data_IF_280119038465
#
_entry.id   IF_280119038465
#
_cell.length_a   1.000
_cell.length_b   1.000
_cell.length_c   1.000
_cell.angle_alpha   90.00
_cell.angle_beta   90.00
_cell.angle_gamma   90.00
#
_symmetry.space_group_name_H-M   'P 1'
#
loop_
_entity.id
_entity.type
_entity.pdbx_description
1 polymer ?
#
# COMPACT_ATOMS: atom_id res chain seq x y z
N UNK A 1 46.02 -23.66 -15.37
CA UNK A 1 46.95 -23.53 -15.38
C UNK A 1 47.79 -23.11 -13.83
N UNK A 2 47.41 -23.00 -12.91
CA UNK A 2 47.78 -22.40 -11.59
C UNK A 2 48.64 -23.08 -10.87
N UNK A 3 48.56 -24.66 -10.95
CA UNK A 3 49.12 -25.98 -10.67
C UNK A 3 50.46 -26.11 -10.40
N UNK A 4 51.20 -25.71 -11.89
CA UNK A 4 52.25 -25.94 -12.52
C UNK A 4 53.73 -24.76 -11.82
N UNK A 5 53.35 -23.56 -11.45
CA UNK A 5 54.14 -23.01 -10.63
C UNK A 5 54.68 -23.56 -9.36
N UNK A 6 54.56 -24.16 -8.64
CA UNK A 6 54.06 -24.58 -7.55
C UNK A 6 55.91 -25.25 -7.75
N UNK A 7 56.54 -26.18 -8.99
CA UNK A 7 57.28 -26.87 -8.82
C UNK A 7 58.81 -25.91 -10.03
N UNK A 8 58.76 -24.97 -9.64
CA UNK A 8 59.79 -24.71 -10.40
C UNK A 8 60.36 -24.41 -11.50
N UNK A 9 59.56 -24.19 -12.73
CA UNK A 9 59.63 -24.80 -14.11
C UNK A 9 59.92 -23.33 -14.78
N UNK A 10 61.49 -23.10 -15.37
CA UNK A 10 61.83 -21.69 -15.44
C UNK A 10 61.41 -21.43 -17.00
N UNK A 11 59.89 -22.01 -17.51
CA UNK A 11 59.80 -21.11 -18.93
C UNK A 11 58.93 -20.09 -18.53
N UNK A 12 58.50 -19.49 -19.60
CA UNK A 12 57.82 -17.87 -19.63
C UNK A 12 56.53 -17.24 -18.63
N UNK A 13 55.64 -19.02 -18.60
CA UNK A 13 54.24 -18.68 -17.37
C UNK A 13 54.91 -17.95 -16.40
N UNK A 14 56.27 -18.43 -15.58
CA UNK A 14 56.29 -17.82 -14.30
C UNK A 14 56.79 -16.56 -14.50
N UNK A 15 57.38 -15.95 -15.17
CA UNK A 15 57.56 -14.36 -15.30
C UNK A 15 56.56 -13.56 -15.65
N UNK A 16 55.60 -14.34 -16.21
CA UNK A 16 54.12 -13.08 -16.47
C UNK A 16 53.85 -13.45 -15.25
N UNK A 17 53.26 -14.66 -14.53
CA UNK A 17 52.59 -14.71 -13.03
C UNK A 17 53.47 -13.58 -11.97
N UNK A 18 54.84 -13.79 -11.70
CA UNK A 18 55.35 -12.84 -10.62
C UNK A 18 55.26 -11.26 -11.59
N UNK A 19 55.28 -10.50 -13.06
CA UNK A 19 54.97 -9.36 -12.96
C UNK A 19 53.37 -9.12 -12.61
N UNK A 20 52.65 -9.97 -12.72
CA UNK A 20 51.18 -10.22 -12.56
C UNK A 20 51.11 -9.38 -10.76
N UNK A 21 51.62 -10.31 -10.50
CA UNK A 21 51.50 -10.52 -8.54
C UNK A 21 52.31 -9.40 -8.45
N UNK A 22 53.20 -8.86 -8.68
CA UNK A 22 53.88 -7.60 -8.55
C UNK A 22 52.88 -6.43 -8.68
N UNK A 23 52.49 -6.14 -9.97
CA UNK A 23 51.62 -4.93 -9.77
C UNK A 23 50.39 -5.45 -9.14
N UNK A 24 49.80 -6.44 -8.86
CA UNK A 24 48.67 -6.24 -7.73
C UNK A 24 48.91 -5.75 -7.01
N UNK A 25 50.39 -6.29 -5.70
CA UNK A 25 51.20 -6.09 -4.52
C UNK A 25 51.57 -4.32 -4.59
N UNK A 26 51.58 -3.74 -5.68
CA UNK A 26 52.73 -2.44 -6.26
C UNK A 26 51.48 -1.33 -6.19
N UNK A 27 50.37 -1.72 -6.93
CA UNK A 27 49.21 -0.72 -7.00
C UNK A 27 48.73 -0.08 -5.80
N UNK A 28 49.16 1.16 -6.02
CA UNK A 28 48.67 1.74 -5.13
C UNK A 28 46.78 1.67 -4.60
N UNK A 29 46.66 2.30 -3.22
CA UNK A 29 45.50 1.83 -2.37
C UNK A 29 43.59 2.32 -3.33
N UNK A 30 44.26 3.40 -3.90
CA UNK A 30 43.19 4.15 -5.19
C UNK A 30 42.80 2.89 -6.09
N UNK A 31 44.30 2.52 -6.60
CA UNK A 31 43.39 1.80 -7.78
C UNK A 31 43.08 0.73 -7.32
N UNK A 32 43.22 -0.01 -6.40
CA UNK A 32 42.66 -1.08 -5.86
C UNK A 32 40.92 -0.63 -5.40
N UNK A 33 40.70 0.25 -5.03
CA UNK A 33 39.08 0.63 -4.32
C UNK A 33 38.75 1.42 -6.08
N UNK A 34 39.26 1.58 -7.14
CA UNK A 34 38.73 2.06 -7.99
C UNK A 34 38.15 0.60 -8.87
N UNK A 35 39.04 -0.56 -8.88
CA UNK A 35 39.16 -1.29 -9.43
C UNK A 35 37.54 -2.25 -8.48
N UNK A 36 37.27 -2.07 -7.31
CA UNK A 36 35.97 -2.80 -6.62
C UNK A 36 35.18 -1.52 -7.17
N UNK A 37 35.04 -0.28 -7.13
CA UNK A 37 34.14 0.36 -7.48
C UNK A 37 33.44 0.13 -8.97
N UNK A 38 34.10 -0.29 -10.11
CA UNK A 38 34.07 -0.60 -11.41
C UNK A 38 33.00 -2.21 -11.66
N UNK A 39 33.76 -2.50 -11.06
CA UNK A 39 33.32 -3.42 -10.79
C UNK A 39 32.13 -4.07 -9.48
N UNK A 40 31.29 -3.65 -9.03
CA UNK A 40 30.12 -3.15 -8.36
C UNK A 40 29.55 -2.31 -8.96
N UNK A 41 29.92 -1.51 -9.32
CA UNK A 41 29.13 -0.37 -10.78
C UNK A 41 28.31 -1.57 -11.44
N UNK A 42 29.29 -2.41 -12.26
CA UNK A 42 28.54 -2.64 -13.30
C UNK A 42 27.43 -4.08 -13.07
N UNK A 43 28.33 -4.74 -11.77
CA UNK A 43 27.26 -5.94 -11.26
C UNK A 43 25.74 -4.97 -10.83
N UNK A 44 26.11 -3.50 -10.17
CA UNK A 44 24.77 -3.42 -10.50
C UNK A 44 23.60 -2.73 -11.21
N UNK A 45 24.43 -1.85 -11.82
CA UNK A 45 23.90 -2.07 -13.46
C UNK A 45 22.98 -3.42 -14.10
N UNK A 46 23.90 -4.57 -14.07
CA UNK A 46 23.13 -5.77 -14.75
C UNK A 46 22.18 -6.18 -14.03
N UNK A 47 22.22 -6.16 -12.52
CA UNK A 47 20.84 -6.58 -11.48
C UNK A 47 19.41 -5.17 -11.85
N UNK A 48 20.16 -4.04 -11.66
CA UNK A 48 19.04 -2.77 -12.12
C UNK A 48 18.20 -3.49 -13.54
N UNK A 49 18.89 -3.35 -14.67
CA UNK A 49 18.55 -4.52 -15.89
C UNK A 49 17.69 -5.04 -15.85
N UNK A 50 18.38 -6.05 -15.19
CA UNK A 50 17.23 -7.37 -15.22
C UNK A 50 15.98 -7.46 -14.70
N UNK A 51 16.31 -6.42 -12.99
CA UNK A 51 14.89 -6.22 -12.16
C UNK A 51 13.94 -5.13 -13.14
N UNK A 52 14.36 -4.43 -14.00
CA UNK A 52 13.40 -3.34 -14.56
C UNK A 52 13.16 -3.80 -15.56
N UNK A 53 13.72 -5.23 -16.36
CA UNK A 53 13.33 -5.85 -17.26
C UNK A 53 12.46 -7.39 -17.30
N UNK A 54 12.22 -7.86 -15.97
CA UNK A 54 12.22 -9.38 -15.87
C UNK A 54 11.22 -9.61 -14.65
N UNK A 55 11.06 -8.96 -13.59
CA UNK A 55 10.49 -9.16 -12.51
C UNK A 55 9.25 -7.81 -11.94
N UNK A 56 8.33 -7.53 -13.25
CA UNK A 56 6.88 -6.74 -12.51
C UNK A 56 6.56 -7.50 -11.26
N UNK A 57 6.46 -9.00 -10.41
CA UNK A 57 5.87 -9.45 -9.75
C UNK A 57 6.91 -9.05 -8.06
N UNK A 58 7.74 -8.81 -7.82
CA UNK A 58 8.17 -8.51 -6.87
C UNK A 58 7.75 -7.01 -6.03
N UNK A 59 6.59 -7.29 -4.63
CA UNK A 59 5.73 -6.22 -4.43
C UNK A 59 7.11 -5.57 -3.63
N UNK A 60 8.45 -5.69 -3.44
CA UNK A 60 9.28 -4.90 -2.95
C UNK A 60 10.49 -4.84 -3.00
N UNK A 61 10.39 -4.18 -4.10
CA UNK A 61 11.85 -3.66 -5.27
C UNK A 61 13.16 -3.49 -4.33
N UNK A 62 12.49 -2.54 -3.25
CA UNK A 62 13.41 -1.95 -2.56
C UNK A 62 14.78 -3.09 -1.54
N UNK A 63 13.72 -3.94 -1.30
CA UNK A 63 14.37 -5.43 -0.96
C UNK A 63 15.53 -5.87 -1.45
N UNK A 64 15.35 -5.93 -2.73
CA UNK A 64 15.55 -7.27 -3.60
C UNK A 64 16.88 -6.07 -4.10
N UNK A 65 16.94 -4.87 -4.07
CA UNK A 65 18.04 -4.02 -4.17
C UNK A 65 19.24 -3.95 -3.39
N UNK A 66 18.77 -3.73 -2.05
CA UNK A 66 19.63 -4.07 -0.64
C UNK A 66 20.09 -5.32 -1.01
N UNK A 67 19.19 -6.57 -1.49
CA UNK A 67 20.28 -7.99 -0.69
C UNK A 67 21.31 -8.03 -1.69
N UNK A 68 20.73 -7.38 -3.18
CA UNK A 68 21.68 -7.43 -4.56
C UNK A 68 22.97 -6.94 -4.42
N UNK A 69 23.09 -6.09 -3.81
CA UNK A 69 23.90 -4.74 -3.42
C UNK A 69 24.74 -5.64 -2.41
N UNK A 70 24.27 -5.89 -1.29
CA UNK A 70 25.12 -6.74 -0.02
C UNK A 70 25.37 -7.74 -0.84
N UNK A 71 25.05 -8.51 -1.27
CA UNK A 71 25.59 -10.13 -2.32
C UNK A 71 26.84 -9.40 -2.94
N UNK A 72 26.67 -8.71 -3.62
CA UNK A 72 27.76 -8.21 -4.74
C UNK A 72 29.21 -7.76 -4.12
N UNK A 73 29.04 -6.93 -3.24
CA UNK A 73 29.77 -6.43 -2.14
C UNK A 73 30.92 -7.65 -1.75
N UNK A 74 29.80 -8.27 -0.90
CA UNK A 74 30.48 -9.67 -0.35
C UNK A 74 31.87 -10.45 -1.53
N UNK A 75 31.27 -10.84 -2.50
CA UNK A 75 31.31 -11.68 -3.43
C UNK A 75 33.21 -10.78 -4.08
N UNK A 76 32.62 -9.37 -4.43
CA UNK A 76 34.18 -8.62 -5.11
C UNK A 76 34.92 -8.77 -3.50
N UNK A 77 34.79 -8.44 -2.69
CA UNK A 77 35.55 -8.02 -1.61
C UNK A 77 36.01 -9.82 -1.15
N UNK A 78 35.36 -10.77 -0.87
CA UNK A 78 35.89 -12.41 -1.28
C UNK A 78 37.23 -12.44 -2.65
N UNK A 79 36.37 -12.00 -3.48
CA UNK A 79 37.65 -12.17 -4.87
C UNK A 79 38.68 -11.23 -4.82
N UNK A 80 38.72 -10.32 -4.18
CA UNK A 80 39.75 -9.20 -4.06
C UNK A 80 41.03 -9.81 -2.84
N UNK A 81 40.44 -10.32 -2.02
CA UNK A 81 40.96 -11.02 -1.22
C UNK A 81 41.99 -12.39 -1.64
N UNK A 82 40.98 -13.33 -2.06
CA UNK A 82 41.79 -13.99 -2.86
C UNK A 82 42.82 -13.87 -3.79
N UNK A 83 42.88 -12.90 -4.53
CA UNK A 83 43.70 -12.58 -5.82
C UNK A 83 44.70 -12.13 -4.91
N UNK A 84 44.63 -10.97 -3.71
CA UNK A 84 45.80 -10.62 -2.64
C UNK A 84 46.61 -11.64 -2.34
N UNK A 85 45.62 -12.60 -1.37
CA UNK A 85 46.20 -14.00 -0.86
C UNK A 85 47.24 -14.56 -2.43
N UNK A 86 46.95 -14.64 -3.08
CA UNK A 86 48.05 -15.71 -4.08
C UNK A 86 48.99 -14.83 -4.84
N UNK A 87 48.70 -12.92 -4.70
CA UNK A 87 49.58 -12.62 -5.19
C UNK A 87 51.16 -12.49 -4.51
N UNK A 88 50.41 -12.68 -2.69
CA UNK A 88 51.47 -12.95 -1.99
C UNK A 88 52.71 -14.34 -1.92
N UNK A 89 51.67 -15.51 -2.39
CA UNK A 89 51.68 -16.75 -2.27
C UNK A 89 53.01 -16.99 -3.53
N UNK A 90 52.62 -16.43 -4.74
CA UNK A 90 53.62 -16.07 -5.85
C UNK A 90 54.77 -15.50 -5.86
N UNK A 91 54.31 -14.68 -5.02
CA UNK A 91 55.43 -13.90 -5.00
C UNK A 91 56.60 -14.15 -4.17
N UNK A 92 56.29 -15.41 -3.27
CA UNK A 92 57.40 -15.41 -1.89
C UNK A 92 57.67 -14.67 -0.73
N UNK A 93 56.62 -13.82 -0.53
CA UNK A 93 56.90 -12.77 0.38
C UNK A 93 56.31 -13.69 1.84
N UNK A 94 57.17 -14.21 2.46
CA UNK A 94 57.05 -14.46 4.30
C UNK A 94 56.94 -13.08 4.57
N UNK A 95 55.56 -13.38 5.56
CA UNK A 95 54.82 -12.41 6.24
C UNK A 95 55.47 -12.00 7.64
N UNK A 96 56.00 -11.51 7.60
CA UNK A 96 57.30 -10.54 8.17
C UNK A 96 57.00 -8.94 8.03
N UNK A 97 56.25 -8.56 9.02
CA UNK A 97 55.88 -7.19 9.91
C UNK A 97 54.96 -5.85 8.62
N UNK A 98 53.63 -5.70 9.05
CA UNK A 98 52.62 -4.98 9.26
C UNK A 98 51.56 -5.23 9.96
N UNK A 99 51.43 -4.76 11.32
CA UNK A 99 50.60 -5.01 11.83
C UNK A 99 49.44 -4.13 11.60
N UNK A 100 47.84 -5.01 11.73
CA UNK A 100 46.90 -4.36 10.34
C UNK A 100 46.03 -3.69 11.27
N UNK A 101 45.95 -3.77 12.31
CA UNK A 101 44.79 -2.79 13.01
C UNK A 101 44.40 -1.30 12.74
N UNK A 102 45.50 -0.63 12.36
CA UNK A 102 45.07 0.63 11.62
C UNK A 102 44.36 1.02 10.92
N UNK A 103 44.84 -0.03 9.81
CA UNK A 103 44.42 -0.21 8.01
C UNK A 103 43.00 -0.96 8.02
N UNK A 104 42.93 -2.01 9.26
CA UNK A 104 41.14 -2.48 9.52
C UNK A 104 40.85 -1.35 9.77
N UNK A 105 40.77 -0.83 10.66
CA UNK A 105 39.67 0.41 10.94
C UNK A 105 39.26 1.37 10.20
N UNK A 106 40.68 1.72 9.61
CA UNK A 106 39.99 2.74 8.35
C UNK A 106 39.11 1.88 7.02
N UNK A 107 39.23 0.47 7.02
CA UNK A 107 38.57 0.15 5.89
C UNK A 107 37.39 -0.06 6.33
N UNK A 108 37.01 -0.48 7.44
CA UNK A 108 35.91 -0.61 8.30
C UNK A 108 34.71 0.36 8.10
N UNK A 109 35.50 1.52 8.64
CA UNK A 109 34.53 3.35 8.00
C UNK A 109 34.35 3.19 7.12
N UNK A 110 35.62 3.07 6.41
CA UNK A 110 35.09 3.31 4.83
C UNK A 110 34.53 2.30 4.01
N UNK A 111 33.79 1.42 3.79
CA UNK A 111 33.12 0.34 4.01
C UNK A 111 31.71 1.24 4.41
N UNK A 112 31.49 1.24 5.96
CA UNK A 112 30.13 1.33 6.68
C UNK A 112 29.69 3.01 6.17
N UNK A 113 30.90 3.83 5.67
CA UNK A 113 30.28 4.85 4.91
C UNK A 113 29.57 5.14 4.07
N UNK A 114 30.35 4.30 2.66
CA UNK A 114 29.87 3.51 1.36
C UNK A 114 28.40 3.40 1.58
N UNK A 115 27.76 2.32 2.79
CA UNK A 115 27.22 1.43 2.62
C UNK A 115 26.01 2.66 3.12
N UNK A 116 26.28 3.53 4.10
CA UNK A 116 25.58 4.60 4.48
C UNK A 116 24.79 5.34 4.01
N UNK A 117 26.04 5.87 2.92
CA UNK A 117 25.64 6.55 1.39
C UNK A 117 24.60 6.17 0.29
N UNK A 118 25.00 4.19 0.43
CA UNK A 118 24.00 3.59 -1.15
C UNK A 118 22.53 3.60 0.34
N UNK A 119 22.38 3.08 0.92
CA UNK A 119 20.83 3.48 1.71
C UNK A 119 20.48 4.55 1.53
N UNK A 120 21.16 5.49 1.96
CA UNK A 120 20.31 7.12 1.48
C UNK A 120 20.24 7.53 0.02
N UNK A 121 20.92 7.16 -0.58
CA UNK A 121 20.62 7.25 -1.65
C UNK A 121 19.36 6.59 -2.53
N UNK A 122 19.10 5.03 -2.10
CA UNK A 122 18.14 3.96 -2.13
C UNK A 122 16.60 4.81 -1.71
N UNK A 123 16.96 5.58 -0.51
CA UNK A 123 15.50 5.74 0.01
C UNK A 123 15.18 7.33 -0.57
N UNK A 124 16.37 8.39 -0.93
CA UNK A 124 16.12 9.23 -1.85
C UNK A 124 15.11 8.87 -3.40
N UNK A 125 15.69 8.04 -4.31
CA UNK A 125 15.41 7.31 -4.95
C UNK A 125 13.82 6.81 -4.91
N UNK A 126 13.40 5.89 -4.39
CA UNK A 126 12.39 5.55 -3.81
C UNK A 126 11.55 6.79 -3.48
N UNK A 127 11.89 7.58 -2.95
CA UNK A 127 10.90 9.15 -2.36
C UNK A 127 10.30 9.78 -3.47
N UNK A 128 11.39 9.91 -4.62
CA UNK A 128 11.24 10.30 -5.57
C UNK A 128 10.82 9.69 -6.41
N UNK A 129 10.56 8.48 -7.27
CA UNK A 129 9.65 7.43 -7.71
C UNK A 129 8.35 7.84 -7.01
N UNK A 130 8.37 7.25 -5.90
CA UNK A 130 6.65 7.40 -5.36
C UNK A 130 5.98 8.68 -5.74
N UNK A 131 6.74 10.05 -5.51
CA UNK A 131 6.39 11.18 -5.56
C UNK A 131 6.38 11.99 -7.45
N UNK A 132 7.30 11.15 -8.01
CA UNK A 132 6.75 11.06 -9.65
C UNK A 132 5.46 10.36 -10.21
N UNK A 133 5.05 9.09 -9.53
CA UNK A 133 4.42 8.50 -9.63
C UNK A 133 3.18 8.67 -9.46
N UNK A 134 2.44 9.68 -8.17
CA UNK A 134 2.07 9.88 -7.73
C UNK A 134 1.63 11.25 -8.37
N UNK A 135 1.80 12.29 -8.48
CA UNK A 135 1.62 13.17 -9.60
C UNK A 135 1.61 13.85 -10.84
N UNK A 136 2.76 12.74 -11.63
CA UNK A 136 2.51 12.65 -13.29
C UNK A 136 1.17 11.98 -13.69
N UNK A 137 1.22 10.57 -13.14
CA UNK A 137 -0.04 9.68 -13.44
C UNK A 137 -1.58 10.13 -13.75
N UNK A 138 -1.56 10.78 -12.74
CA UNK A 138 -3.16 11.64 -12.83
C UNK A 138 -3.02 13.14 -14.01
N UNK A 139 -2.29 13.52 -13.01
CA UNK A 139 -2.00 14.52 -13.94
C UNK A 139 -2.64 14.60 -15.99
N UNK A 140 -2.24 13.36 -16.87
CA UNK A 140 -2.75 13.31 -18.09
C UNK A 140 -3.99 13.06 -18.19
N UNK A 141 -5.06 12.95 -17.22
CA UNK A 141 -6.14 12.31 -17.75
C UNK A 141 -7.51 13.02 -17.05
N UNK A 142 -6.97 13.80 -16.75
CA UNK A 142 -8.26 15.61 -17.18
C UNK A 142 -8.00 16.29 -16.22
N UNK A 143 -8.45 17.46 -16.15
CA UNK A 143 -8.41 18.80 -15.27
C UNK A 143 -9.06 18.54 -14.14
N UNK A 144 -8.10 18.72 -13.17
CA UNK A 144 -9.16 18.45 -11.52
C UNK A 144 -10.49 19.36 -11.85
N UNK A 145 -11.20 18.25 -11.26
CA UNK A 145 -12.51 19.00 -11.29
C UNK A 145 -12.82 18.55 -9.18
N UNK A 146 -13.00 19.86 -8.88
CA UNK A 146 -13.70 20.50 -7.34
C UNK A 146 -14.19 19.54 -6.92
N UNK A 147 -15.03 19.36 -7.68
CA UNK A 147 -16.37 18.22 -7.30
C UNK A 147 -16.14 17.02 -6.91
N UNK A 148 -15.16 16.38 -7.27
CA UNK A 148 -13.85 15.39 -7.30
C UNK A 148 -13.38 15.36 -6.39
N UNK A 149 -12.31 16.31 -5.81
CA UNK A 149 -11.34 16.64 -5.38
C UNK A 149 -11.22 15.51 -3.71
N UNK A 150 -12.13 15.05 -3.41
CA UNK A 150 -12.33 14.25 -2.38
C UNK A 150 -12.00 12.68 -2.35
N UNK A 151 -12.42 11.99 -4.19
CA UNK A 151 -11.44 11.09 -4.63
C UNK A 151 -10.94 11.22 -5.29
N UNK A 152 -10.22 12.46 -5.98
CA UNK A 152 -8.85 12.60 -6.38
C UNK A 152 -8.04 12.78 -5.50
N UNK A 153 -8.32 13.12 -4.26
CA UNK A 153 -6.67 12.72 -3.40
C UNK A 153 -6.64 11.85 -2.51
N UNK A 154 -7.90 10.67 -2.46
CA UNK A 154 -7.42 9.73 -1.52
C UNK A 154 -6.95 8.56 -2.72
N UNK A 155 -6.75 8.96 -3.99
CA UNK A 155 -6.26 8.30 -5.00
C UNK A 155 -4.48 7.69 -4.36
N UNK A 156 -3.98 8.37 -3.12
CA UNK A 156 -2.43 8.36 -3.06
C UNK A 156 -2.49 7.65 -1.74
N UNK A 157 -3.59 6.70 -1.28
CA UNK A 157 -3.48 5.78 -0.29
C UNK A 157 -3.01 4.27 -0.76
N UNK A 158 -3.76 3.94 -1.86
CA UNK A 158 -3.72 2.70 -2.63
C UNK A 158 -3.24 2.57 -3.87
N UNK A 159 -2.19 1.65 -4.18
CA UNK A 159 -1.30 1.10 -5.16
C UNK A 159 -2.77 1.25 -6.71
N UNK A 160 -2.36 2.69 -7.06
CA UNK A 160 -2.04 2.98 -8.86
C UNK A 160 -3.42 3.09 -9.69
N UNK A 161 -4.58 3.60 -9.00
CA UNK A 161 -5.95 3.91 -9.87
C UNK A 161 -6.34 5.56 -9.99
N UNK A 162 -5.47 6.21 -10.83
CA UNK A 162 -6.38 7.52 -11.31
C UNK A 162 -7.70 7.32 -11.87
N UNK A 163 -8.52 8.25 -10.99
CA UNK A 163 -10.01 8.28 -12.12
C UNK A 163 -10.08 8.49 -13.19
N UNK A 164 -10.78 7.38 -14.31
CA UNK A 164 -11.13 7.84 -15.93
C UNK A 164 -11.10 9.29 -16.11
N UNK A 165 -11.21 9.71 -17.22
CA UNK A 165 -11.75 10.79 -17.46
C UNK A 165 -13.11 10.87 -17.42
N UNK A 166 -13.38 12.60 -16.59
CA UNK A 166 -14.32 12.83 -16.06
C UNK A 166 -15.75 12.95 -17.43
N UNK A 167 -16.58 12.14 -17.75
CA UNK A 167 -17.62 12.34 -18.99
C UNK A 167 -18.59 12.94 -17.93
N UNK A 168 -19.79 12.79 -18.89
CA UNK A 168 -21.46 13.19 -18.39
C UNK A 168 -22.13 11.97 -19.02
N UNK A 169 -23.04 11.27 -17.69
CA UNK A 169 -23.77 10.50 -18.51
C UNK A 169 -25.26 11.08 -19.25
N UNK A 170 -24.98 10.68 -20.33
CA UNK A 170 -26.29 10.85 -21.24
C UNK A 170 -27.73 11.01 -20.95
N UNK A 171 -27.99 9.88 -20.18
CA UNK A 171 -28.85 9.38 -19.21
C UNK A 171 -29.48 10.23 -18.46
N UNK A 172 -28.61 11.31 -17.79
CA UNK A 172 -28.89 11.95 -16.64
C UNK A 172 -28.59 12.97 -16.28
N UNK A 173 -27.51 13.85 -17.50
CA UNK A 173 -26.77 15.26 -17.45
C UNK A 173 -25.73 14.95 -16.50
N UNK A 174 -25.59 14.13 -15.52
CA UNK A 174 -24.84 13.88 -14.07
C UNK A 174 -23.00 13.43 -14.52
N UNK A 175 -22.22 14.84 -14.47
CA UNK A 175 -20.99 14.59 -14.53
C UNK A 175 -20.43 13.30 -13.66
N UNK A 176 -19.68 12.27 -14.53
CA UNK A 176 -19.10 10.87 -13.51
C UNK A 176 -17.84 10.77 -13.89
N UNK A 177 -17.17 9.83 -13.71
CA UNK A 177 -15.92 8.80 -14.02
C UNK A 177 -15.77 7.60 -13.39
N UNK A 178 -15.39 6.64 -14.37
CA UNK A 178 -15.12 5.07 -14.11
C UNK A 178 -14.03 5.00 -13.35
N UNK A 179 -14.21 4.29 -12.35
CA UNK A 179 -12.91 3.81 -11.81
C UNK A 179 -12.27 2.53 -12.36
N UNK A 180 -11.07 1.55 -12.11
CA UNK A 180 -10.40 0.97 -12.95
C UNK A 180 -10.94 -0.32 -12.44
N UNK A 181 -12.12 -0.68 -11.70
CA UNK A 181 -12.63 -1.83 -11.09
C UNK A 181 -13.86 -1.96 -12.05
N UNK A 182 -14.11 -0.87 -12.96
CA UNK A 182 -15.80 -0.75 -13.53
C UNK A 182 -16.38 -0.50 -12.68
N UNK A 183 -16.76 0.55 -11.82
CA UNK A 183 -17.50 1.08 -11.13
C UNK A 183 -17.29 2.51 -11.26
N UNK A 184 -18.50 3.21 -10.87
CA UNK A 184 -18.78 4.93 -11.59
C UNK A 184 -19.34 5.43 -10.14
N UNK A 185 -18.32 6.82 -10.33
CA UNK A 185 -18.64 7.71 -9.38
C UNK A 185 -19.25 8.87 -10.09
N UNK A 186 -20.92 9.42 -9.38
CA UNK A 186 -21.20 10.29 -9.96
C UNK A 186 -21.67 11.48 -8.86
N UNK A 187 -21.01 12.66 -9.61
CA UNK A 187 -21.39 14.24 -8.72
C UNK A 187 -22.79 14.35 -8.68
N UNK A 188 -23.74 14.00 -7.50
CA UNK A 188 -24.98 14.58 -7.75
C UNK A 188 -25.18 15.75 -6.64
N UNK A 189 -25.82 16.69 -8.08
CA UNK A 189 -26.00 18.27 -6.93
C UNK A 189 -26.57 18.48 -5.90
N UNK A 190 -27.89 17.88 -6.21
CA UNK A 190 -28.71 18.06 -4.96
C UNK A 190 -28.08 17.47 -3.62
N UNK A 191 -27.07 16.20 -3.32
CA UNK A 191 -26.44 15.97 -2.16
C UNK A 191 -25.42 16.81 -2.03
N UNK A 192 -24.92 17.60 -3.17
CA UNK A 192 -23.46 18.19 -2.89
C UNK A 192 -22.28 17.32 -2.27
N UNK A 193 -22.09 15.54 -3.28
CA UNK A 193 -21.86 14.95 -2.86
C UNK A 193 -21.67 13.84 -4.01
N UNK A 194 -20.57 12.83 -3.73
CA UNK A 194 -20.19 11.85 -4.91
C UNK A 194 -21.24 10.86 -3.95
N UNK A 195 -21.71 9.86 -5.34
CA UNK A 195 -22.42 8.57 -4.96
C UNK A 195 -21.15 7.65 -5.52
N UNK A 196 -20.83 6.84 -5.36
CA UNK A 196 -19.97 5.25 -5.98
C UNK A 196 -21.32 3.95 -5.77
N UNK A 197 -21.44 3.65 -7.87
CA UNK A 197 -22.03 3.02 -7.67
C UNK A 197 -21.74 1.89 -8.45
N UNK A 198 -21.46 0.08 -8.41
CA UNK A 198 -21.29 -0.74 -9.37
C UNK A 198 -21.49 -0.55 -10.29
N UNK A 199 -20.79 -1.33 -11.23
CA UNK A 199 -21.77 -1.71 -12.83
C UNK A 199 -22.92 -1.91 -13.01
N UNK A 200 -23.68 -2.83 -11.67
CA UNK A 200 -24.54 -3.79 -11.74
C UNK A 200 -25.65 -2.50 -11.04
N UNK A 201 -25.04 -1.79 -9.95
CA UNK A 201 -25.99 -0.72 -9.49
C UNK A 201 -26.57 0.22 -10.52
N UNK A 202 -25.06 0.72 -11.50
CA UNK A 202 -25.81 1.52 -12.23
C UNK A 202 -26.67 1.42 -13.30
N UNK A 203 -26.44 -0.22 -13.86
CA UNK A 203 -27.04 -0.27 -14.75
C UNK A 203 -28.93 -0.70 -14.21
N UNK A 204 -28.91 -0.77 -13.27
CA UNK A 204 -29.92 -1.10 -12.30
C UNK A 204 -30.73 -0.12 -12.51
N UNK A 205 -30.20 1.14 -11.96
CA UNK A 205 -30.51 2.55 -11.96
C UNK A 205 -31.06 3.25 -13.59
N UNK A 206 -30.36 3.09 -13.89
CA UNK A 206 -31.08 3.47 -15.85
C UNK A 206 -32.14 2.77 -16.13
N UNK A 207 -32.13 1.44 -15.41
CA UNK A 207 -33.20 0.57 -16.25
C UNK A 207 -34.50 1.47 -15.48
N UNK A 208 -34.36 1.75 -14.46
CA UNK A 208 -35.15 2.28 -13.51
C UNK A 208 -35.69 3.74 -12.92
N UNK A 209 -35.68 4.32 -14.28
CA UNK A 209 -36.01 6.07 -14.26
C UNK A 209 -36.81 6.62 -13.13
N UNK A 210 -38.06 5.91 -12.89
CA UNK A 210 -38.51 5.73 -11.86
C UNK A 210 -38.13 6.08 -10.38
N UNK A 211 -36.99 5.49 -10.24
CA UNK A 211 -36.56 5.77 -8.40
C UNK A 211 -35.95 7.46 -8.37
N UNK A 212 -35.97 8.49 -9.47
CA UNK A 212 -35.49 9.73 -9.76
C UNK A 212 -33.86 9.43 -9.49
N UNK A 213 -33.71 10.89 -8.80
CA UNK A 213 -31.63 10.90 -8.24
C UNK A 213 -31.43 10.38 -6.51
N UNK A 214 -30.13 9.91 -6.58
CA UNK A 214 -29.85 9.75 -5.35
C UNK A 214 -30.41 10.68 -4.30
N UNK A 215 -30.62 9.76 -3.16
CA UNK A 215 -30.98 11.22 -1.90
C UNK A 215 -30.06 11.08 -1.10
N UNK A 216 -28.81 9.95 -1.06
CA UNK A 216 -27.60 9.57 -0.45
C UNK A 216 -26.36 9.41 -0.93
N UNK A 217 -25.19 9.55 -0.56
CA UNK A 217 -24.15 8.79 -1.22
C UNK A 217 -24.41 7.50 -0.93
N UNK A 218 -23.70 6.43 -1.82
CA UNK A 218 -23.53 4.51 -1.59
C UNK A 218 -23.48 4.45 0.06
N UNK A 219 -24.09 3.23 0.28
CA UNK A 219 -23.62 3.02 2.27
C UNK A 219 -23.62 1.61 1.77
N UNK A 220 -22.51 0.78 2.59
CA UNK A 220 -22.05 -0.40 2.82
C UNK A 220 -23.40 -1.17 4.09
N UNK A 221 -23.80 -2.06 3.73
CA UNK A 221 -24.94 -2.87 4.76
C UNK A 221 -24.08 -4.39 4.62
N UNK A 222 -23.60 -4.39 5.44
CA UNK A 222 -22.42 -5.79 5.60
C UNK A 222 -21.62 -6.18 4.33
N UNK A 223 -22.03 -7.36 3.73
CA UNK A 223 -21.04 -7.40 2.26
C UNK A 223 -22.25 -6.49 1.24
N UNK A 224 -23.23 -5.92 1.51
CA UNK A 224 -23.79 -5.58 0.40
C UNK A 224 -23.66 -3.85 0.26
N UNK A 225 -24.07 -3.26 -0.35
CA UNK A 225 -24.15 -2.02 -0.37
C UNK A 225 -25.53 -1.45 -1.10
N UNK A 226 -26.52 -0.35 -0.62
CA UNK A 226 -27.05 0.27 -1.18
C UNK A 226 -26.99 1.89 -1.31
N UNK A 227 -27.93 2.37 -2.42
CA UNK A 227 -28.17 3.35 -2.24
C UNK A 227 -29.71 3.74 -2.32
N UNK A 228 -29.87 4.72 -1.35
CA UNK A 228 -31.26 5.52 -1.57
C UNK A 228 -31.57 6.48 -2.48
N UNK A 229 -33.23 6.17 -3.40
CA UNK A 229 -33.09 7.40 -4.17
C UNK A 229 -34.30 8.19 -3.71
N UNK A 230 -34.67 9.02 -4.65
CA UNK A 230 -35.96 9.89 -4.31
C UNK A 230 -37.70 9.13 -4.34
N UNK A 231 -37.43 7.94 -4.73
CA UNK A 231 -38.96 7.01 -4.93
C UNK A 231 -38.38 5.66 -4.99
N UNK A 232 -37.25 5.58 -3.66
CA UNK A 232 -37.05 4.21 -3.83
C UNK A 232 -35.13 3.83 -3.47
N UNK A 233 -35.11 2.06 -4.00
CA UNK A 233 -33.33 2.33 -3.57
C UNK A 233 -32.78 0.95 -4.48
N UNK A 234 -31.81 1.23 -4.25
CA UNK A 234 -30.87 -0.44 -5.21
C UNK A 234 -29.60 -1.09 -3.94
N UNK A 235 -30.27 -2.35 -3.89
CA UNK A 235 -29.48 -2.97 -3.02
C UNK A 235 -28.62 -3.82 -3.59
N UNK A 236 -26.98 -3.73 -3.62
CA UNK A 236 -26.48 -4.27 -4.60
C UNK A 236 -26.21 -5.74 -4.05
N UNK A 237 -25.60 -6.39 -4.26
CA UNK A 237 -25.35 -7.87 -3.36
C UNK A 237 -24.32 -8.38 -4.48
N UNK A 238 -22.59 -8.85 -3.61
CA UNK A 238 -21.95 -9.60 -4.55
C UNK A 238 -22.07 -10.47 -5.63
N UNK A 239 -22.77 -11.79 -5.06
CA UNK A 239 -23.16 -12.99 -5.35
C UNK A 239 -24.94 -13.19 -6.15
N UNK A 240 -26.05 -11.68 -6.34
CA UNK A 240 -26.54 -11.72 -6.65
C UNK A 240 -26.82 -10.42 -7.53
N UNK A 241 -28.08 -10.60 -8.82
CA UNK A 241 -28.87 -9.07 -9.24
C UNK A 241 -28.95 -8.19 -8.25
N UNK A 242 -28.36 -6.87 -8.41
CA UNK A 242 -29.03 -6.13 -7.95
C UNK A 242 -30.29 -6.10 -7.46
N UNK A 243 -31.37 -5.75 -6.04
CA UNK A 243 -32.37 -5.60 -5.80
C UNK A 243 -32.94 -4.02 -5.84
N UNK A 244 -34.07 -4.08 -6.88
CA UNK A 244 -34.73 -2.42 -7.26
C UNK A 244 -35.77 -2.51 -6.49
N UNK A 245 -36.38 -1.32 -5.96
CA UNK A 245 -37.56 -1.21 -4.95
C UNK A 245 -38.26 0.29 -5.39
N UNK A 246 -38.97 0.13 -5.90
CA UNK A 246 -39.76 1.48 -6.35
C UNK A 246 -41.15 1.97 -6.07
N UNK A 247 -41.25 1.53 -4.50
CA UNK A 247 -42.28 1.95 -3.81
C UNK A 247 -42.42 3.10 -3.34
N UNK A 248 -41.54 3.80 -3.57
CA UNK A 248 -40.98 5.06 -2.65
C UNK A 248 -40.60 5.07 -0.66
N UNK A 249 -40.21 3.50 -0.75
CA UNK A 249 -39.70 3.21 0.69
C UNK A 249 -38.28 3.48 0.50
N UNK A 250 -37.67 3.67 1.82
CA UNK A 250 -36.43 4.17 1.64
C UNK A 250 -35.80 2.53 2.08
N UNK A 251 -34.34 1.94 1.88
CA UNK A 251 -33.92 0.87 2.48
C UNK A 251 -33.51 1.87 3.88
N UNK A 252 -33.56 1.03 4.34
CA UNK A 252 -33.23 1.07 6.43
C UNK A 252 -32.58 -0.13 6.09
N UNK A 253 -30.94 0.08 6.74
CA UNK A 253 -30.66 -1.03 7.28
C UNK A 253 -30.90 -2.42 8.57
N UNK A 254 -30.66 -3.27 8.64
CA UNK A 254 -31.00 -4.16 9.42
C UNK A 254 -31.12 -3.53 11.33
N UNK A 255 -32.35 -3.81 11.77
CA UNK A 255 -32.46 -3.32 13.25
C UNK A 255 -31.52 -4.35 13.98
N UNK A 256 -30.65 -3.37 15.33
CA UNK A 256 -29.90 -4.18 16.66
C UNK A 256 -31.12 -5.86 16.33
N UNK A 257 -30.32 -6.60 16.52
CA UNK A 257 -30.72 -7.81 17.44
C UNK A 257 -31.20 -8.47 15.93
N UNK A 258 -30.85 -8.47 14.56
CA UNK A 258 -31.72 -9.26 13.96
C UNK A 258 -30.14 -10.45 13.83
N UNK A 259 -30.81 -11.58 14.24
CA UNK A 259 -30.14 -12.83 14.27
C UNK A 259 -28.50 -13.15 14.13
N UNK A 260 -27.49 -12.96 14.46
CA UNK A 260 -26.26 -12.58 14.48
C UNK A 260 -25.76 -14.26 14.22
N UNK A 261 -25.90 -14.51 12.83
CA UNK A 261 -25.75 -15.62 12.45
C UNK A 261 -24.06 -15.93 11.92
N UNK A 262 -23.29 -14.93 12.00
CA UNK A 262 -22.06 -15.37 11.26
C UNK A 262 -20.92 -14.94 12.31
N UNK A 263 -20.28 -16.00 12.73
CA UNK A 263 -19.21 -15.78 13.82
C UNK A 263 -17.88 -14.73 12.93
N UNK A 264 -18.22 -14.50 11.65
CA UNK A 264 -16.54 -13.72 10.56
C UNK A 264 -17.00 -12.27 10.92
N UNK A 265 -17.80 -11.69 11.41
CA UNK A 265 -17.90 -10.16 11.72
C UNK A 265 -18.74 -9.62 12.83
N UNK A 266 -18.36 -8.62 13.44
CA UNK A 266 -18.96 -7.76 14.62
C UNK A 266 -20.50 -8.05 14.23
N UNK A 267 -21.31 -8.17 15.00
CA UNK A 267 -22.83 -8.08 14.96
C UNK A 267 -23.19 -7.15 16.18
N UNK A 268 -24.00 -6.15 16.09
CA UNK A 268 -24.76 -4.91 16.60
C UNK A 268 -25.56 -6.00 17.61
N UNK A 269 -25.68 -5.68 18.67
CA UNK A 269 -26.86 -6.27 19.17
C UNK A 269 -27.44 -5.31 20.12
N UNK A 270 -27.33 -4.05 20.25
CA UNK A 270 -27.88 -3.18 21.02
C UNK A 270 -27.39 -1.50 19.81
N UNK A 271 -28.27 -0.35 19.76
CA UNK A 271 -28.16 0.38 19.37
C UNK A 271 -29.00 1.51 19.72
N UNK A 272 -29.00 2.25 20.84
CA UNK A 272 -30.09 2.74 21.97
C UNK A 272 -29.62 4.17 22.02
N UNK A 273 -30.49 5.38 22.58
CA UNK A 273 -30.56 6.69 23.00
C UNK A 273 -30.33 6.21 24.76
N UNK A 274 -29.16 6.84 25.49
CA UNK A 274 -29.19 6.47 26.29
C UNK A 274 -30.02 7.90 27.41
N UNK A 275 -29.64 7.72 28.78
CA UNK A 275 -30.64 8.77 29.47
C UNK A 275 -30.21 10.26 28.95
N UNK A 276 -28.69 10.52 29.28
CA UNK A 276 -27.86 11.89 29.22
C UNK A 276 -27.90 12.55 27.69
N UNK A 277 -28.80 11.73 26.73
CA UNK A 277 -28.91 12.09 25.37
C UNK A 277 -28.12 11.24 24.53
N UNK A 278 -26.69 10.52 24.52
CA UNK A 278 -25.74 10.08 23.65
C UNK A 278 -26.16 8.79 23.47
N UNK A 279 -26.20 8.44 21.97
CA UNK A 279 -26.34 6.98 21.32
C UNK A 279 -25.02 6.08 22.00
N UNK A 280 -25.75 5.11 22.40
CA UNK A 280 -25.22 3.78 22.69
C UNK A 280 -25.03 2.56 21.83
N UNK A 281 -24.05 2.22 21.43
CA UNK A 281 -24.22 1.14 21.03
C UNK A 281 -23.07 -0.32 21.31
N UNK A 282 -23.50 -1.00 21.07
CA UNK A 282 -22.72 -2.47 21.37
C UNK A 282 -23.16 -3.49 20.54
N UNK A 283 -21.88 -4.53 20.58
CA UNK A 283 -21.86 -5.45 19.72
C UNK A 283 -21.34 -6.64 20.39
N UNK A 284 -21.75 -8.18 19.40
CA UNK A 284 -20.77 -9.27 19.67
C UNK A 284 -19.77 -9.74 18.71
N UNK A 285 -18.60 -9.79 18.67
CA UNK A 285 -17.77 -10.20 17.85
C UNK A 285 -16.79 -11.57 18.60
N UNK A 286 -15.53 -12.11 17.59
CA UNK A 286 -14.82 -12.88 17.88
C UNK A 286 -13.52 -11.61 18.77
N UNK A 287 -12.96 -12.64 19.69
CA UNK A 287 -12.12 -11.50 20.22
C UNK A 287 -11.29 -11.09 19.13
N UNK A 288 -10.71 -9.92 19.46
CA UNK A 288 -10.05 -8.43 18.68
C UNK A 288 -9.26 -7.95 19.67
N UNK A 289 -8.51 -7.32 19.26
CA UNK A 289 -7.35 -5.95 20.11
C UNK A 289 -7.99 -4.98 19.76
N UNK A 290 -8.78 -4.60 18.81
CA UNK A 290 -9.31 -3.26 18.63
C UNK A 290 -11.30 -3.30 17.83
N UNK A 291 -11.25 -2.16 17.60
CA UNK A 291 -12.52 -2.33 16.81
C UNK A 291 -12.65 -1.06 16.74
N UNK A 292 -13.12 -0.61 14.91
CA UNK A 292 -12.69 0.09 14.00
C UNK A 292 -14.65 0.27 13.60
N UNK A 293 -15.01 1.83 14.88
CA UNK A 293 -16.66 2.36 14.93
C UNK A 293 -16.45 3.68 13.94
N UNK A 294 -17.14 3.08 12.43
CA UNK A 294 -17.62 4.09 11.13
C UNK A 294 -18.93 4.61 11.89
N UNK A 295 -19.30 5.71 12.06
CA UNK A 295 -20.68 7.02 11.96
C UNK A 295 -20.79 7.37 10.79
N UNK A 296 -22.00 7.90 10.79
CA UNK A 296 -22.33 8.85 9.79
C UNK A 296 -24.12 9.65 9.70
N UNK A 297 -24.40 10.50 9.39
CA UNK A 297 -25.42 11.31 9.95
C UNK A 297 -26.39 10.50 8.38
N UNK A 298 -27.39 10.32 8.61
CA UNK A 298 -28.45 10.43 7.38
C UNK A 298 -28.67 10.94 6.31
N UNK A 299 -28.36 11.33 4.88
CA UNK A 299 -28.56 12.26 3.93
C UNK A 299 -27.12 13.24 4.07
N UNK A 300 -26.23 12.66 5.03
CA UNK A 300 -24.58 13.48 4.95
C UNK A 300 -23.70 13.05 4.22
N UNK A 301 -22.48 13.10 3.83
CA UNK A 301 -21.70 12.46 2.85
C UNK A 301 -20.45 12.27 3.65
N UNK A 302 -20.56 12.83 5.19
CA UNK A 302 -19.09 12.27 6.03
C UNK A 302 -19.59 11.36 6.56
N UNK A 303 -18.55 10.20 6.64
CA UNK A 303 -18.43 9.07 7.66
C UNK A 303 -17.18 9.50 8.54
N UNK A 304 -17.61 9.48 10.10
CA UNK A 304 -16.37 9.15 10.92
C UNK A 304 -15.65 7.77 11.36
N UNK A 305 -14.92 7.88 11.84
CA UNK A 305 -14.28 6.74 11.91
C UNK A 305 -13.75 6.77 13.56
N UNK A 306 -13.97 6.28 14.85
CA UNK A 306 -13.14 6.16 15.85
C UNK A 306 -12.54 5.01 15.99
N UNK A 307 -12.20 4.70 16.68
CA UNK A 307 -11.28 2.90 17.20
C UNK A 307 -11.73 3.14 18.84
N UNK A 308 -12.15 1.82 18.98
CA UNK A 308 -12.73 1.17 20.33
C UNK A 308 -12.05 0.20 21.13
N UNK A 309 -11.38 0.10 22.56
CA UNK A 309 -10.88 -0.95 22.83
C UNK A 309 -11.88 -2.43 23.68
N UNK A 310 -13.39 -1.66 23.83
CA UNK A 310 -14.02 -2.71 24.13
C UNK A 310 -15.69 -2.94 22.93
N UNK A 311 -16.04 -3.57 22.77
CA UNK A 311 -17.52 -4.02 22.42
C UNK A 311 -18.58 -3.33 22.51
N UNK A 312 -18.18 -2.14 22.77
CA UNK A 312 -19.45 -0.91 22.99
C UNK A 312 -19.03 0.29 22.66
N UNK A 313 -19.53 1.58 22.10
CA UNK A 313 -19.54 2.67 22.12
C UNK A 313 -19.97 3.54 22.19
N UNK A 314 -20.01 4.80 23.04
CA UNK A 314 -21.06 6.00 22.89
C UNK A 314 -20.83 7.02 21.96
N UNK A 315 -21.80 7.58 21.25
CA UNK A 315 -21.30 8.71 20.49
C UNK A 315 -22.49 9.99 21.56
N UNK A 316 -21.28 10.90 22.34
CA UNK A 316 -21.68 12.06 22.60
C UNK A 316 -22.67 12.89 21.94
N UNK A 317 -23.31 13.61 22.57
CA UNK A 317 -23.86 15.16 22.43
C UNK A 317 -24.04 14.86 20.68
N UNK A 318 -24.53 13.53 20.02
CA UNK A 318 -25.63 13.71 19.06
C UNK A 318 -26.54 14.91 18.54
N UNK A 319 -26.46 14.79 17.32
CA UNK A 319 -27.46 16.01 17.03
C UNK A 319 -29.01 15.55 16.58
N UNK A 320 -29.99 16.59 17.59
CA UNK A 320 -31.05 16.49 17.84
C UNK A 320 -31.63 16.45 16.66
N UNK A 321 -32.94 14.85 17.03
CA UNK A 321 -33.57 14.66 15.56
C UNK A 321 -33.00 13.55 14.46
N UNK A 322 -31.52 13.85 14.39
CA UNK A 322 -30.89 13.45 13.75
C UNK A 322 -31.07 11.95 13.45
N UNK A 323 -30.79 10.80 12.55
CA UNK A 323 -30.55 10.02 12.32
C UNK A 323 -29.25 9.24 11.67
N UNK A 324 -28.60 8.91 12.90
CA UNK A 324 -27.55 8.21 12.56
C UNK A 324 -27.28 6.33 12.45
N UNK A 325 -25.89 6.08 11.27
CA UNK A 325 -26.10 5.01 11.28
C UNK A 325 -24.53 4.57 11.36
N UNK A 326 -24.30 3.39 12.31
CA UNK A 326 -22.91 2.74 12.53
C UNK A 326 -22.77 1.32 12.02
N UNK A 327 -21.93 1.07 11.97
CA UNK A 327 -20.83 0.11 11.15
C UNK A 327 -19.42 -0.29 12.27
N UNK A 328 -19.55 -1.72 12.85
CA UNK A 328 -18.34 -2.09 13.16
C UNK A 328 -17.33 -3.35 12.44
N UNK A 329 -16.16 -2.85 12.48
CA UNK A 329 -15.31 -3.69 12.09
C UNK A 329 -14.10 -4.13 13.25
N UNK A 330 -14.18 -5.63 13.60
CA UNK A 330 -12.89 -6.13 14.16
C UNK A 330 -11.73 -6.27 13.88
N UNK A 331 -10.76 -5.66 14.58
CA UNK A 331 -9.53 -5.80 14.18
C UNK A 331 -8.42 -6.52 14.77
N UNK A 332 -7.67 -7.39 14.54
CA UNK A 332 -6.20 -7.77 15.18
C UNK A 332 -5.47 -6.42 14.90
N UNK A 333 -4.74 -6.62 15.76
CA UNK A 333 -3.24 -5.23 15.28
C UNK A 333 -2.14 -6.31 15.60
N UNK A 334 -1.35 -5.68 14.60
CA UNK A 334 0.20 -6.21 14.27
C UNK A 334 1.01 -5.02 14.45
N UNK A 335 1.77 -5.32 15.69
CA UNK A 335 3.38 -4.33 15.50
C UNK A 335 4.08 -3.39 14.26
N UNK A 336 4.31 -4.75 13.69
CA UNK A 336 5.26 -4.98 12.57
C UNK A 336 4.49 -5.18 10.93
N UNK A 337 3.29 -5.44 11.09
CA UNK A 337 2.83 -5.85 9.76
C UNK A 337 1.42 -5.18 9.97
N UNK A 338 0.91 -5.22 8.88
CA UNK A 338 -0.80 -4.52 8.53
C UNK A 338 -1.84 -5.19 9.06
N UNK A 339 -2.51 -4.72 9.98
CA UNK A 339 -3.67 -4.86 10.56
C UNK A 339 -4.26 -5.91 9.95
N UNK A 340 -5.09 -6.82 10.83
CA UNK A 340 -5.77 -7.91 9.92
C UNK A 340 -7.38 -7.12 10.76
N UNK A 341 -8.24 -7.19 9.86
CA UNK A 341 -9.84 -6.91 10.22
C UNK A 341 -10.79 -7.59 9.83
N UNK A 342 -11.94 -7.75 10.06
CA UNK A 342 -12.69 -9.07 9.91
C UNK A 342 -13.50 -7.81 8.21
N UNK A 343 -14.81 -8.24 7.75
CA UNK A 343 -15.78 -7.36 7.71
C UNK A 343 -16.41 -6.48 8.23
N UNK A 344 -17.26 -5.22 7.88
CA UNK A 344 -18.24 -4.99 8.55
C UNK A 344 -19.29 -5.57 9.04
N UNK A 345 -19.69 -4.95 10.53
CA UNK A 345 -21.30 -5.36 10.50
C UNK A 345 -22.52 -4.83 9.58
N UNK A 346 -23.10 -5.24 9.42
CA UNK A 346 -24.36 -4.95 9.35
C UNK A 346 -24.72 -3.53 9.84
N UNK A 347 -25.06 -2.89 8.98
CA UNK A 347 -25.65 -0.83 9.24
C UNK A 347 -26.65 -1.50 9.98
N UNK A 348 -26.36 -0.29 11.26
CA UNK A 348 -27.69 -0.42 12.15
C UNK A 348 -28.15 1.27 12.51
N UNK A 349 -29.39 1.68 11.91
CA UNK A 349 -29.64 3.02 12.38
C UNK A 349 -30.39 3.48 13.08
N UNK A 350 -30.12 4.78 13.84
CA UNK A 350 -30.39 5.26 15.62
C UNK A 350 -30.66 6.61 15.19
N UNK A 351 -32.20 7.10 15.70
CA UNK A 351 -32.27 8.30 15.63
C UNK A 351 -32.12 8.98 17.00
N UNK A 352 -31.79 10.21 17.14
CA UNK A 352 -31.19 10.78 18.37
C UNK A 352 -32.58 11.31 18.66
N UNK A 353 -32.71 11.66 20.34
CA UNK A 353 -33.59 12.14 21.12
C UNK A 353 -34.00 13.58 20.21
N UNK A 354 -34.99 14.14 20.13
CA UNK A 354 -35.19 15.54 19.74
C UNK A 354 -35.13 16.72 21.07
#
# INVERSE_FOLDING_TARGET
MLWRSRYGGTGSGDEVGRAWAHQVLLAPWWWRAARTAVAAGTALLVVVIAEVGLLPEIEDATVSVLLTVLLSLGVTAGLTWRQTRWAREIAGAAAEHAQPQAVLTQKLRLACALVLAVAALSVFLQSAADTVSDDVGCQRYGQPDPRFARSQALGGGGVGRCPGPIGEDAANGLSRYEEADGSFVYWIPTLGATVHMTAAMRAAWLAHPSLGLPVESDRPDGDNRYVNFAHGYILDRPDQPSEVKTDGSQHEPGGPGETCVGPDRPCVTDASVDIAGGIEIAWKSPPADAYNVSYWIAGRSDTYTVEAAVPSFTLPDPEPGATYGFQVQACVKHFLARSTCTPRSNSVAVQARR
#
